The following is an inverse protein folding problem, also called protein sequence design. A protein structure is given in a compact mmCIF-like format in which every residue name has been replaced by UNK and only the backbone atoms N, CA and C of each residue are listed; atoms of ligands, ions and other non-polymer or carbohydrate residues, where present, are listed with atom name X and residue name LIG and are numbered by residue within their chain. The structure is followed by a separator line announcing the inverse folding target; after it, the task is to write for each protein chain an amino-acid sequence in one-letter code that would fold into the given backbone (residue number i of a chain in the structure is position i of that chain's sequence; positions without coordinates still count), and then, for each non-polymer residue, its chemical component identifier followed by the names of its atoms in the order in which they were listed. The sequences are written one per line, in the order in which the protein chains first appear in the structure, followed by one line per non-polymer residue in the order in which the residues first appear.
data_IF_981100635600
#
_entry.id   IF_981100635600
#
_cell.length_a   1.000
_cell.length_b   1.000
_cell.length_c   1.000
_cell.angle_alpha   90.00
_cell.angle_beta   90.00
_cell.angle_gamma   90.00
#
_symmetry.space_group_name_H-M   'P 1'
#
loop_
_entity.id
_entity.type
_entity.pdbx_description
1 polymer ?
#
# COMPACT_ATOMS: atom_id res chain seq x y z
N UNK A 1 8.19 -2.06 14.08
CA UNK A 1 7.55 -1.11 13.95
C UNK A 1 5.98 -1.79 13.47
N UNK A 2 4.67 -1.53 14.02
CA UNK A 2 3.74 -2.25 13.46
C UNK A 2 3.51 -0.99 11.87
N UNK A 3 3.06 -2.42 10.99
CA UNK A 3 2.81 -1.93 9.27
C UNK A 3 1.51 -2.55 8.90
N UNK A 4 0.83 -1.61 7.92
CA UNK A 4 -0.25 -2.31 6.73
C UNK A 4 0.50 -2.39 5.94
N UNK A 5 0.54 -3.78 4.81
CA UNK A 5 1.20 -3.56 3.52
C UNK A 5 0.08 -4.16 2.95
N UNK A 6 0.05 -3.71 1.66
CA UNK A 6 -0.50 -3.23 -0.18
C UNK A 6 0.53 -4.21 -0.59
N UNK A 7 0.32 -5.55 -1.17
CA UNK A 7 0.73 -6.28 -2.63
C UNK A 7 0.18 -6.32 -3.60
N UNK A 8 0.31 -5.80 -4.45
CA UNK A 8 -0.25 -5.27 -5.51
C UNK A 8 0.10 -6.62 -6.87
N UNK A 9 -0.39 -6.99 -8.00
CA UNK A 9 -0.34 -8.19 -8.51
C UNK A 9 -0.19 -7.42 -9.98
N UNK A 10 0.77 -8.00 -11.14
CA UNK A 10 0.60 -7.23 -12.10
C UNK A 10 -0.55 -6.69 -13.21
N UNK A 11 -0.73 -5.64 -13.17
CA UNK A 11 -1.75 -4.90 -13.38
C UNK A 11 -1.96 -5.42 -15.43
N UNK A 12 -2.83 -5.28 -16.11
CA UNK A 12 -3.17 -5.34 -17.75
C UNK A 12 -2.33 -4.39 -18.03
N UNK A 13 -2.59 -3.03 -16.92
CA UNK A 13 -1.87 -1.76 -18.16
C UNK A 13 -0.86 -1.09 -16.48
N UNK A 14 0.35 -1.67 -16.70
CA UNK A 14 1.25 -1.14 -15.64
C UNK A 14 1.57 0.89 -15.82
N UNK A 15 1.23 1.45 -16.98
CA UNK A 15 1.92 2.89 -17.11
C UNK A 15 0.53 3.22 -16.56
N UNK A 16 -0.87 2.78 -17.04
CA UNK A 16 -1.79 3.86 -16.51
C UNK A 16 -2.00 3.53 -14.87
N UNK A 17 -1.36 1.95 -14.29
CA UNK A 17 -1.16 1.65 -12.72
C UNK A 17 -0.53 2.90 -11.98
N UNK A 18 0.47 3.35 -13.06
CA UNK A 18 1.62 3.91 -12.20
C UNK A 18 1.15 5.17 -12.23
N UNK A 19 0.92 5.79 -13.30
CA UNK A 19 0.07 7.29 -13.01
C UNK A 19 -0.74 7.62 -12.28
N UNK A 20 -2.01 6.91 -12.49
CA UNK A 20 -2.82 6.86 -11.10
C UNK A 20 -2.30 6.40 -9.40
N UNK A 21 -1.26 5.41 -9.61
CA UNK A 21 -1.10 4.67 -7.98
C UNK A 21 -0.03 6.49 -7.48
N UNK A 22 1.01 6.63 -8.34
CA UNK A 22 1.76 7.73 -8.00
C UNK A 22 1.17 9.44 -7.54
N UNK A 23 -0.06 9.57 -8.73
CA UNK A 23 -0.50 10.92 -8.69
C UNK A 23 -1.67 11.11 -7.87
N UNK A 24 -2.55 10.08 -7.56
CA UNK A 24 -3.60 9.88 -7.21
C UNK A 24 -3.50 9.33 -5.63
N UNK A 25 -3.50 7.83 -5.93
CA UNK A 25 -3.44 7.12 -4.72
C UNK A 25 -2.71 7.52 -3.84
N UNK A 26 -1.03 7.68 -3.47
CA UNK A 26 -0.22 8.02 -3.08
C UNK A 26 -0.38 9.18 -2.09
N UNK A 27 -0.64 10.54 -2.46
CA UNK A 27 -1.44 11.37 -1.94
C UNK A 27 -2.55 11.72 -1.16
N UNK A 28 -3.40 10.70 -1.22
CA UNK A 28 -4.38 10.17 -0.48
C UNK A 28 -4.03 9.73 0.97
N UNK A 29 -3.55 8.26 0.64
CA UNK A 29 -2.36 7.95 1.40
C UNK A 29 -1.97 8.31 2.45
N UNK A 30 -0.70 9.21 2.03
CA UNK A 30 -0.01 10.11 2.44
C UNK A 30 -0.97 11.58 3.85
N UNK A 31 -1.86 11.52 3.17
CA UNK A 31 -3.18 12.29 4.56
C UNK A 31 -3.71 11.69 5.63
N UNK A 32 -3.25 10.76 5.74
CA UNK A 32 -3.88 9.22 6.57
C UNK A 32 -3.41 9.97 8.17
N UNK A 33 -4.00 10.78 8.85
CA UNK A 33 -3.60 11.03 10.56
C UNK A 33 -3.17 9.51 10.92
N UNK A 34 -1.74 10.21 11.98
CA UNK A 34 -1.43 9.16 12.27
C UNK A 34 -0.48 8.23 11.54
N UNK A 35 -0.43 8.14 10.81
CA UNK A 35 1.00 7.65 9.47
C UNK A 35 1.94 8.28 9.65
N UNK A 36 2.99 7.41 9.61
CA UNK A 36 4.50 7.84 10.07
C UNK A 36 5.73 7.42 9.19
N UNK A 37 5.27 6.40 7.84
CA UNK A 37 5.83 6.54 6.53
C UNK A 37 5.39 5.77 5.71
N UNK A 38 5.82 5.89 4.64
CA UNK A 38 5.31 5.23 3.57
C UNK A 38 6.27 4.48 2.60
N UNK A 39 6.74 3.33 2.59
CA UNK A 39 7.51 2.58 1.69
C UNK A 39 7.16 1.77 0.84
N UNK A 40 7.80 2.46 -0.92
CA UNK A 40 7.13 1.95 -1.86
C UNK A 40 8.07 0.90 -2.51
N UNK A 41 8.00 -0.31 -2.59
CA UNK A 41 9.02 -1.57 -3.71
C UNK A 41 8.25 -1.54 -5.13
N UNK A 42 8.61 -0.87 -6.09
CA UNK A 42 8.81 -1.75 -7.54
C UNK A 42 9.18 -3.41 -7.92
N UNK A 43 8.49 -4.03 -7.76
CA UNK A 43 9.20 -5.48 -8.03
C UNK A 43 9.29 -5.88 -9.32
N UNK A 44 10.70 -5.68 -9.27
CA UNK A 44 10.84 -6.14 -10.90
C UNK A 44 11.36 -7.51 -11.77
N UNK A 45 11.00 -8.51 -10.71
CA UNK A 45 11.58 -9.50 -11.46
C UNK A 45 11.19 -10.86 -9.80
N UNK A 46 11.67 -11.92 -10.47
CA UNK A 46 11.42 -13.18 -9.09
C UNK A 46 13.27 -13.52 -9.59
N UNK A 47 14.00 -14.44 -8.55
CA UNK A 47 14.95 -15.11 -8.91
C UNK A 47 14.78 -15.87 -10.17
N UNK A 48 13.55 -16.24 -10.18
CA UNK A 48 13.17 -17.47 -11.29
C UNK A 48 12.75 -16.68 -12.54
N UNK A 49 13.02 -15.56 -12.87
CA UNK A 49 12.39 -14.51 -13.87
C UNK A 49 10.93 -13.90 -13.50
N UNK A 50 10.20 -13.71 -14.49
CA UNK A 50 9.16 -12.93 -13.67
C UNK A 50 8.46 -12.71 -12.79
N UNK A 51 7.51 -12.04 -12.20
CA UNK A 51 7.35 -12.15 -10.54
C UNK A 51 5.67 -11.79 -11.11
N UNK A 52 5.17 -12.08 -10.61
CA UNK A 52 3.63 -12.11 -10.40
C UNK A 52 2.83 -10.62 -9.59
N UNK A 53 3.80 -10.99 -8.69
CA UNK A 53 3.49 -9.33 -8.17
C UNK A 53 4.44 -7.83 -8.41
N UNK A 54 3.53 -7.06 -8.71
CA UNK A 54 4.46 -5.44 -9.43
C UNK A 54 4.99 -4.42 -8.25
N UNK A 55 3.96 -4.34 -7.41
CA UNK A 55 4.21 -3.22 -6.06
C UNK A 55 3.96 -3.40 -4.83
N UNK A 56 4.76 -3.26 -3.71
CA UNK A 56 4.46 -3.29 -2.74
C UNK A 56 4.89 -1.94 -1.96
N UNK A 57 3.31 -1.69 -1.25
CA UNK A 57 3.50 -0.47 -0.24
C UNK A 57 3.12 -1.00 1.37
N UNK A 58 4.30 -0.33 1.75
CA UNK A 58 4.26 -0.70 3.72
C UNK A 58 3.77 0.99 3.91
N UNK A 59 2.95 1.11 5.03
CA UNK A 59 2.19 2.09 6.18
C UNK A 59 3.03 1.80 7.34
N UNK A 60 3.27 2.19 7.60
CA UNK A 60 4.07 2.39 9.30
C UNK A 60 3.21 3.13 9.92
N UNK A 61 3.22 2.37 11.29
CA UNK A 61 2.33 3.21 12.25
C UNK A 61 3.17 2.81 13.65
N UNK A 62 2.86 3.86 14.55
CA UNK A 62 3.63 3.98 15.86
C UNK A 62 3.34 2.73 16.65
N UNK A 63 2.03 1.60 16.62
CA UNK A 63 1.58 0.72 17.38
C UNK A 63 0.28 0.75 15.96
N UNK A 64 0.23 -1.18 16.98
CA UNK A 64 -1.49 -1.71 16.09
C UNK A 64 -2.43 -0.86 16.87
N UNK A 65 -2.29 -0.09 17.98
CA UNK A 65 -3.37 0.87 18.34
C UNK A 65 -3.30 2.35 17.62
N UNK A 66 -2.84 2.73 17.64
CA UNK A 66 -2.19 3.59 16.48
C UNK A 66 -3.33 3.28 15.33
N UNK A 67 -2.95 2.39 14.28
CA UNK A 67 -3.58 1.97 13.11
C UNK A 67 -4.85 1.94 13.58
N UNK A 68 -5.84 1.28 14.46
CA UNK A 68 -6.68 1.05 14.73
C UNK A 68 -7.52 2.43 15.05
N UNK A 69 -6.72 3.79 15.61
CA UNK A 69 -7.64 5.16 15.46
C UNK A 69 -7.26 5.97 13.92
N UNK A 70 -6.17 5.50 13.10
CA UNK A 70 -5.74 6.21 11.64
C UNK A 70 -7.05 5.42 10.70
N UNK A 71 -7.05 4.06 10.94
CA UNK A 71 -8.28 3.71 10.56
C UNK A 71 -9.29 4.12 10.32
N UNK A 72 -10.50 4.65 11.56
CA UNK A 72 -11.38 5.47 11.41
C UNK A 72 -11.73 6.62 10.94
N UNK A 73 -10.54 7.42 10.46
CA UNK A 73 -10.30 8.68 9.42
C UNK A 73 -11.04 8.78 8.17
N UNK A 74 -11.23 9.89 8.07
CA UNK A 74 -11.71 10.12 6.67
C UNK A 74 -11.22 9.75 5.23
N UNK A 75 -9.79 10.18 5.91
CA UNK A 75 -8.54 9.66 5.08
C UNK A 75 -8.34 8.39 4.67
N UNK A 76 -8.14 7.70 5.58
CA UNK A 76 -7.85 6.05 5.73
C UNK A 76 -9.22 5.23 4.10
N UNK A 77 -10.34 6.07 5.14
CA UNK A 77 -11.66 5.59 4.59
C UNK A 77 -11.47 5.86 2.79
N UNK A 78 -10.97 7.20 2.44
CA UNK A 78 -10.80 7.83 1.29
C UNK A 78 -9.90 6.97 0.52
N UNK A 79 -8.87 6.94 1.05
CA UNK A 79 -7.67 5.98 0.50
C UNK A 79 -7.89 4.45 0.18
N UNK A 80 -8.76 3.54 1.12
CA UNK A 80 -9.23 2.12 1.09
C UNK A 80 -10.63 2.36 0.16
N UNK A 81 -11.24 3.44 -0.14
CA UNK A 81 -12.21 3.37 -1.25
C UNK A 81 -11.69 3.48 -2.69
N UNK A 82 -10.21 4.41 -3.05
CA UNK A 82 -9.69 4.56 -4.02
C UNK A 82 -9.00 3.08 -4.52
N UNK A 83 -8.74 2.77 -3.58
CA UNK A 83 -7.35 1.43 -3.83
C UNK A 83 -8.41 0.53 -4.02
N UNK A 84 -9.42 0.28 -3.87
CA UNK A 84 -10.54 -0.68 -4.34
C UNK A 84 -11.28 -0.37 -5.48
N UNK A 85 -11.05 0.72 -5.97
CA UNK A 85 -12.14 0.94 -7.28
C UNK A 85 -10.76 0.71 -8.12
N UNK A 86 -9.80 0.87 -8.66
CA UNK A 86 -9.16 0.92 -9.10
C UNK A 86 -7.74 0.30 -9.15
N UNK A 87 -7.97 -1.01 -8.32
CA UNK A 87 -6.47 -1.89 -7.93
C UNK A 87 -7.55 -3.21 -6.98
N UNK A 88 -8.86 -3.14 -7.28
CA UNK A 88 -9.62 -4.41 -5.65
C UNK A 88 -8.93 -5.14 -6.10
N UNK A 89 -8.63 -5.97 -7.66
CA UNK A 89 -8.93 -7.23 -7.81
C UNK A 89 -7.17 -7.28 -8.04
N UNK A 90 -6.29 -6.69 -7.47
CA UNK A 90 -4.70 -6.51 -7.55
C UNK A 90 -4.34 -6.83 -6.52
N UNK A 91 -5.08 -6.19 -5.56
CA UNK A 91 -4.57 -5.85 -4.09
C UNK A 91 -4.99 -6.64 -3.03
N UNK A 92 -4.01 -7.40 -2.37
CA UNK A 92 -3.88 -8.20 -1.20
C UNK A 92 -3.27 -7.72 0.06
N UNK A 93 -4.05 -7.33 1.35
CA UNK A 93 -3.50 -6.65 2.33
C UNK A 93 -2.91 -7.37 3.51
N UNK A 94 -2.16 -6.84 3.86
CA UNK A 94 -1.59 -8.32 5.25
C UNK A 94 -1.09 -6.77 6.65
N UNK A 95 -1.17 -7.35 7.70
CA UNK A 95 -0.25 -6.74 8.70
C UNK A 95 0.66 -7.57 8.90
N UNK A 96 1.51 -6.50 9.56
CA UNK A 96 3.01 -7.13 9.75
C UNK A 96 4.05 -5.92 10.63
N UNK A 97 4.76 -6.93 11.94
CA UNK A 97 5.55 -5.98 12.40
C UNK A 97 6.89 -6.28 11.89
N UNK A 98 7.43 -4.72 12.05
CA UNK A 98 9.03 -4.80 11.16
C UNK A 98 9.91 -5.44 12.49
N UNK A 99 10.79 -6.16 12.24
CA UNK A 99 11.77 -6.57 13.01
C UNK A 99 13.27 -6.34 12.47
N UNK A 100 14.54 -5.47 13.38
CA UNK A 100 15.66 -5.71 12.73
C UNK A 100 16.66 -7.53 12.79
N UNK A 101 16.96 -7.29 11.66
CA UNK A 101 17.90 -8.53 11.98
C UNK A 101 19.31 -7.86 11.68
#
# INVERSE_FOLDING_TARGET
MFKMVALFKKPEDPQSFDEYYFNTHIPLTQKIPGLQDVKITKITGSPMGESEYYLMCEMFYESKQAFKEASKTDESKASGKDVMKFAGNLVTFFFGEEHNG
#
